data_IF_342333918742
#
_entry.id   IF_342333918742
#
_cell.length_a   1.000
_cell.length_b   1.000
_cell.length_c   1.000
_cell.angle_alpha   90.00
_cell.angle_beta   90.00
_cell.angle_gamma   90.00
#
_symmetry.space_group_name_H-M   'P 1'
#
loop_
_entity.id
_entity.type
_entity.pdbx_description
1 polymer ?
#
# COMPACT_ATOMS: atom_id res chain seq x y z
N UNK A 1 22.73 -27.36 -5.18
CA UNK A 1 22.88 -26.02 -4.05
C UNK A 1 24.10 -26.26 -3.61
N UNK A 2 25.30 -25.13 -3.75
CA UNK A 2 26.14 -25.04 -3.55
C UNK A 2 26.19 -24.92 -1.79
N UNK A 3 25.52 -25.10 -0.69
CA UNK A 3 25.29 -25.14 0.56
C UNK A 3 25.60 -24.01 1.55
N UNK A 4 25.36 -23.17 1.33
CA UNK A 4 24.75 -21.90 1.91
C UNK A 4 23.70 -22.23 2.49
N UNK A 5 24.19 -22.11 4.22
CA UNK A 5 22.74 -22.29 5.39
C UNK A 5 21.95 -20.85 4.73
N UNK A 6 22.23 -19.68 4.31
CA UNK A 6 21.47 -18.42 4.27
C UNK A 6 21.16 -17.84 3.42
N UNK A 7 21.17 -19.14 2.65
CA UNK A 7 20.46 -18.82 0.85
C UNK A 7 19.19 -18.67 0.79
N UNK A 8 17.86 -17.99 0.37
CA UNK A 8 17.06 -17.61 0.63
C UNK A 8 16.66 -17.62 -0.73
N UNK A 9 15.72 -18.32 -1.01
CA UNK A 9 14.60 -17.67 -2.51
C UNK A 9 14.45 -16.19 -2.72
N UNK A 10 14.22 -15.31 -3.54
CA UNK A 10 14.50 -14.06 -3.74
C UNK A 10 13.76 -13.39 -5.48
N UNK A 11 12.88 -12.36 -5.23
CA UNK A 11 12.70 -12.24 -6.94
C UNK A 11 13.45 -10.74 -6.73
N UNK A 12 13.42 -9.97 -8.18
CA UNK A 12 13.60 -8.79 -8.78
C UNK A 12 13.41 -8.30 -10.50
N UNK A 13 13.96 -7.27 -10.77
CA UNK A 13 13.19 -7.03 -12.15
C UNK A 13 13.76 -7.73 -13.22
N UNK A 14 14.56 -8.30 -12.84
CA UNK A 14 14.70 -10.16 -13.85
C UNK A 14 13.94 -11.32 -14.12
N UNK A 15 13.67 -11.19 -12.56
CA UNK A 15 12.90 -12.74 -11.99
C UNK A 15 13.53 -12.99 -10.82
N UNK A 16 13.05 -14.69 -10.62
CA UNK A 16 12.99 -15.27 -9.99
C UNK A 16 14.71 -15.77 -9.39
N UNK A 17 15.21 -15.00 -7.88
CA UNK A 17 16.88 -15.35 -7.60
C UNK A 17 17.01 -16.21 -6.23
N UNK A 18 18.43 -16.70 -6.38
CA UNK A 18 18.49 -17.42 -4.90
C UNK A 18 19.61 -15.66 -4.34
N UNK A 19 18.77 -15.27 -3.25
CA UNK A 19 20.11 -14.41 -2.82
C UNK A 19 20.81 -14.82 -1.22
N UNK A 20 21.71 -14.23 -1.12
CA UNK A 20 23.13 -15.19 0.06
C UNK A 20 22.97 -13.67 0.84
N UNK A 21 22.70 -14.14 2.53
CA UNK A 21 22.86 -12.96 2.78
C UNK A 21 23.63 -12.89 4.35
N UNK A 22 23.54 -11.95 4.99
CA UNK A 22 24.53 -12.05 6.41
C UNK A 22 26.48 -11.68 6.13
N UNK A 23 25.99 -11.28 4.98
CA UNK A 23 27.33 -10.21 5.04
C UNK A 23 28.37 -9.37 5.66
N UNK A 24 28.94 -9.28 6.52
CA UNK A 24 29.47 -8.11 7.63
C UNK A 24 29.21 -6.88 6.89
N UNK A 25 29.78 -6.76 5.02
CA UNK A 25 30.37 -5.44 4.80
C UNK A 25 29.88 -5.58 3.40
N UNK A 26 29.33 -4.63 2.62
CA UNK A 26 29.47 -4.40 0.78
C UNK A 26 30.76 -4.56 0.38
N UNK A 27 31.64 -4.53 0.82
CA UNK A 27 32.97 -4.93 0.55
C UNK A 27 33.17 -6.71 0.42
N UNK A 28 32.98 -6.83 1.56
CA UNK A 28 32.67 -8.71 1.76
C UNK A 28 31.82 -9.18 0.52
N UNK A 29 30.55 -8.55 0.54
CA UNK A 29 29.01 -9.43 -0.56
C UNK A 29 29.41 -8.82 -1.89
N UNK A 30 30.38 -7.92 -2.27
CA UNK A 30 30.86 -7.72 -3.52
C UNK A 30 31.57 -9.18 -3.83
N UNK A 31 32.40 -9.10 -2.98
CA UNK A 31 33.57 -10.50 -2.95
C UNK A 31 33.03 -11.69 -3.32
N UNK A 32 31.94 -12.40 -2.36
CA UNK A 32 31.23 -13.05 -2.44
C UNK A 32 30.31 -13.72 -3.82
N UNK A 33 29.44 -12.26 -4.29
CA UNK A 33 28.93 -12.10 -5.36
C UNK A 33 29.70 -12.47 -6.27
N UNK A 34 30.94 -11.58 -6.78
CA UNK A 34 31.97 -11.79 -7.97
C UNK A 34 32.22 -13.44 -8.01
N UNK A 35 32.67 -14.43 -6.84
CA UNK A 35 33.07 -15.64 -7.07
C UNK A 35 31.73 -16.61 -7.56
N UNK A 36 30.58 -16.23 -7.28
CA UNK A 36 29.31 -16.95 -7.90
C UNK A 36 28.76 -16.04 -8.83
N UNK A 37 29.49 -15.52 -9.58
CA UNK A 37 28.55 -14.98 -10.63
C UNK A 37 27.69 -14.04 -10.85
N UNK A 38 27.30 -13.32 -9.26
CA UNK A 38 26.01 -12.69 -9.00
C UNK A 38 26.62 -11.12 -8.76
N UNK A 39 25.80 -10.66 -8.25
CA UNK A 39 25.79 -8.93 -7.77
C UNK A 39 24.97 -9.15 -6.43
N UNK A 40 26.21 -7.89 -5.38
CA UNK A 40 25.72 -7.57 -4.32
C UNK A 40 24.99 -6.62 -4.06
N UNK A 41 23.87 -6.35 -3.53
CA UNK A 41 22.28 -5.52 -3.04
C UNK A 41 22.85 -4.48 -2.05
N UNK A 42 22.73 -3.51 -1.35
CA UNK A 42 22.75 -2.70 -0.35
C UNK A 42 21.26 -3.25 0.44
N UNK A 43 21.63 -2.99 1.66
CA UNK A 43 20.61 -3.62 3.09
C UNK A 43 19.12 -2.64 2.68
N UNK A 44 19.59 -1.57 2.40
CA UNK A 44 18.38 -0.27 2.10
C UNK A 44 17.68 -0.81 0.50
N UNK A 45 18.18 -1.37 0.16
CA UNK A 45 17.50 -2.01 -1.37
C UNK A 45 16.42 -3.47 -1.61
N UNK A 46 16.12 -4.01 -0.38
CA UNK A 46 15.92 -5.33 0.08
C UNK A 46 14.67 -4.90 1.11
N UNK A 47 13.72 -5.69 0.34
CA UNK A 47 12.57 -5.81 1.34
C UNK A 47 12.48 -7.66 1.66
N UNK A 48 12.34 -7.63 2.88
CA UNK A 48 12.77 -8.80 3.59
C UNK A 48 11.36 -9.28 4.14
N UNK A 49 10.79 -10.73 3.80
CA UNK A 49 9.77 -11.36 4.31
C UNK A 49 9.84 -12.33 5.42
N UNK A 50 9.41 -11.93 6.88
CA UNK A 50 9.59 -13.00 7.37
C UNK A 50 8.76 -13.82 8.48
N UNK A 51 8.93 -14.89 8.93
CA UNK A 51 7.96 -15.05 9.81
C UNK A 51 8.56 -15.14 10.90
N UNK A 52 8.01 -15.06 12.29
CA UNK A 52 9.14 -14.84 13.60
C UNK A 52 9.78 -14.23 13.80
N UNK A 53 10.46 -13.08 13.01
CA UNK A 53 11.78 -13.01 12.38
C UNK A 53 12.75 -13.53 11.96
N UNK A 54 12.34 -14.67 11.22
CA UNK A 54 13.24 -15.18 10.69
C UNK A 54 12.98 -14.69 9.14
N UNK A 55 13.77 -14.47 8.09
CA UNK A 55 13.88 -14.18 7.02
C UNK A 55 13.18 -15.31 6.08
N UNK A 56 12.52 -15.48 5.31
CA UNK A 56 11.79 -16.76 4.33
C UNK A 56 11.93 -15.70 2.66
N UNK A 57 12.06 -14.95 2.59
CA UNK A 57 12.08 -14.41 1.67
C UNK A 57 12.59 -13.18 1.04
N UNK A 58 13.50 -12.80 -0.11
CA UNK A 58 14.02 -11.54 -0.32
C UNK A 58 13.58 -10.89 -1.52
N UNK A 59 13.39 -9.70 -1.63
CA UNK A 59 13.06 -8.66 -2.96
C UNK A 59 13.74 -7.84 -2.86
N UNK A 60 14.01 -7.69 -3.94
CA UNK A 60 15.21 -6.49 -4.71
C UNK A 60 14.99 -5.48 -5.65
N UNK A 61 14.50 -4.54 -5.92
CA UNK A 61 14.57 -3.36 -6.64
C UNK A 61 12.77 -3.70 -7.46
N UNK A 62 11.44 -3.83 -6.67
CA UNK A 62 10.50 -4.47 -7.01
C UNK A 62 9.54 -3.67 -6.04
N UNK A 63 8.33 -3.65 -6.02
CA UNK A 63 7.34 -2.87 -5.43
C UNK A 63 6.93 -4.73 -4.88
N UNK A 64 6.39 -4.74 -3.72
CA UNK A 64 5.38 -6.38 -3.21
C UNK A 64 4.45 -5.78 -3.50
N UNK A 65 3.22 -6.86 -3.71
CA UNK A 65 1.77 -6.44 -3.95
C UNK A 65 1.81 -7.92 -3.05
N UNK A 66 0.55 -7.42 -2.03
CA UNK A 66 -0.96 -8.75 -1.18
C UNK A 66 -2.22 -7.88 -1.54
N UNK A 67 -2.81 -9.09 -1.95
CA UNK A 67 -4.39 -9.41 -2.24
C UNK A 67 -4.76 -9.91 -1.44
N UNK A 68 -6.27 -10.16 -0.58
CA UNK A 68 -6.98 -11.34 0.02
C UNK A 68 -6.92 -12.92 -1.26
N UNK A 69 -7.15 -13.75 -0.49
CA UNK A 69 -7.29 -14.49 -1.21
C UNK A 69 -8.88 -14.82 -1.89
N UNK A 70 -9.73 -14.23 -2.07
CA UNK A 70 -10.84 -13.59 -3.00
C UNK A 70 -10.55 -12.18 -2.79
N UNK A 71 -12.03 -11.54 -3.76
CA UNK A 71 -12.52 -10.42 -3.58
C UNK A 71 -13.14 -9.93 -2.36
N UNK A 72 -13.59 -10.77 -1.63
CA UNK A 72 -13.84 -10.19 -0.28
C UNK A 72 -13.26 -10.37 0.73
N UNK A 73 -12.13 -10.90 0.60
CA UNK A 73 -11.14 -10.92 1.73
C UNK A 73 -10.29 -9.82 1.78
N UNK A 74 -10.05 -9.07 3.07
CA UNK A 74 -9.28 -7.86 3.17
C UNK A 74 -8.03 -8.19 3.70
N UNK A 75 -7.07 -7.26 3.26
CA UNK A 75 -5.84 -7.66 3.56
C UNK A 75 -5.48 -7.17 4.89
N UNK A 76 -5.34 -7.55 6.01
CA UNK A 76 -4.89 -7.75 7.67
C UNK A 76 -3.51 -7.38 7.70
N UNK A 77 -3.28 -5.74 8.21
CA UNK A 77 -1.40 -5.63 8.40
C UNK A 77 -1.61 -5.21 10.10
N UNK A 78 -2.42 -6.36 10.94
CA UNK A 78 -2.71 -6.68 12.00
C UNK A 78 -3.16 -5.33 13.28
N UNK A 79 -3.24 -3.51 12.70
CA UNK A 79 -3.88 -3.10 13.36
C UNK A 79 -5.17 -2.20 12.79
N UNK A 80 -5.20 -2.29 11.34
CA UNK A 80 -6.33 -2.18 10.03
C UNK A 80 -6.18 -2.80 9.19
N UNK A 81 -7.89 -3.27 8.63
CA UNK A 81 -7.69 -4.02 7.58
C UNK A 81 -8.28 -3.49 6.18
N UNK A 82 -7.83 -3.42 5.22
CA UNK A 82 -7.91 -3.17 4.09
C UNK A 82 -8.72 -3.83 2.52
N UNK A 83 -9.50 -2.92 2.17
CA UNK A 83 -9.93 -3.83 1.09
C UNK A 83 -8.63 -3.58 -0.47
N UNK A 84 -9.32 -4.26 -1.42
CA UNK A 84 -8.20 -4.44 -2.42
C UNK A 84 -6.62 -5.15 -2.39
N UNK A 85 -5.67 -4.52 -2.79
CA UNK A 85 -4.34 -4.42 -2.57
C UNK A 85 -3.45 -3.62 -2.09
N UNK A 86 -2.67 -4.01 -1.18
CA UNK A 86 -1.73 -3.63 -0.69
C UNK A 86 -0.04 -3.49 -1.19
N UNK A 87 0.36 -2.90 -1.72
CA UNK A 87 1.65 -2.61 -2.62
C UNK A 87 2.43 -1.90 -1.49
N UNK A 88 3.48 -2.85 -1.05
CA UNK A 88 4.86 -2.25 -0.35
C UNK A 88 6.41 -1.82 -1.68
N UNK A 89 6.63 -0.45 -1.02
CA UNK A 89 7.86 -0.09 -1.59
C UNK A 89 8.47 0.60 -1.02
N UNK A 90 9.92 0.02 -1.04
CA UNK A 90 11.00 0.90 -0.70
C UNK A 90 10.87 2.25 -0.74
N UNK A 91 11.00 3.06 0.00
CA UNK A 91 11.11 4.54 -0.18
C UNK A 91 12.95 4.92 0.36
N UNK A 92 13.16 6.34 -0.97
CA UNK A 92 14.51 6.23 -1.10
C UNK A 92 15.37 6.53 0.35
N UNK A 93 14.24 6.74 1.49
CA UNK A 93 14.85 6.93 3.09
C UNK A 93 15.47 5.30 3.60
N UNK A 94 15.14 4.42 2.76
CA UNK A 94 15.01 2.82 3.28
C UNK A 94 13.93 2.42 4.58
N UNK A 95 12.91 3.26 4.51
CA UNK A 95 11.74 3.10 4.75
C UNK A 95 10.96 2.21 3.52
N UNK A 96 9.88 1.54 4.72
CA UNK A 96 8.70 0.70 3.61
C UNK A 96 7.52 1.56 3.71
N UNK A 97 7.31 2.02 2.88
CA UNK A 97 5.74 2.25 2.03
C UNK A 97 4.80 1.81 1.95
N UNK A 98 3.58 1.53 3.08
CA UNK A 98 2.58 0.87 2.75
C UNK A 98 1.36 1.47 1.95
N UNK A 99 1.11 0.95 0.34
CA UNK A 99 0.31 1.91 -0.36
C UNK A 99 -0.89 0.90 -0.64
N UNK A 100 -1.95 1.54 -0.09
CA UNK A 100 -3.56 0.50 -0.58
C UNK A 100 -3.97 1.17 -1.81
N UNK A 101 -4.22 0.32 -2.61
CA UNK A 101 -4.81 0.14 -3.91
C UNK A 101 -6.11 -0.49 -3.77
N UNK A 102 -6.99 0.31 -3.82
CA UNK A 102 -8.18 0.04 -3.85
C UNK A 102 -9.12 0.76 -4.98
N UNK A 103 -10.54 0.28 -5.02
CA UNK A 103 -11.76 1.33 -5.82
C UNK A 103 -12.14 2.71 -5.61
N UNK A 104 -12.25 3.34 -6.66
CA UNK A 104 -12.28 4.87 -5.83
C UNK A 104 -13.38 5.00 -4.86
N UNK A 105 -14.71 4.48 -5.00
CA UNK A 105 -16.08 4.53 -4.43
C UNK A 105 -15.85 3.42 -2.69
N UNK A 106 -15.12 2.40 -3.13
CA UNK A 106 -14.83 1.22 -1.70
C UNK A 106 -13.52 2.37 -0.93
N UNK A 107 -13.01 3.18 -1.63
CA UNK A 107 -11.98 4.44 -0.47
C UNK A 107 -12.58 4.93 0.11
N UNK A 108 -14.04 5.49 -0.17
CA UNK A 108 -14.57 6.65 0.65
C UNK A 108 -15.63 5.78 1.29
N UNK A 109 -15.74 4.91 1.40
CA UNK A 109 -16.44 4.02 2.50
C UNK A 109 -15.34 4.09 3.59
N UNK A 110 -14.45 4.14 3.93
CA UNK A 110 -12.84 4.52 4.96
C UNK A 110 -13.00 5.72 5.15
N UNK A 111 -12.61 6.60 4.03
CA UNK A 111 -12.47 8.18 4.31
C UNK A 111 -14.23 8.46 5.27
N UNK A 112 -15.13 8.28 4.70
CA UNK A 112 -16.40 8.91 4.77
C UNK A 112 -16.88 9.03 6.69
N UNK A 113 -16.64 7.92 7.30
CA UNK A 113 -16.85 7.99 8.66
C UNK A 113 -15.35 8.70 9.43
N UNK A 114 -14.81 8.64 8.65
CA UNK A 114 -13.36 9.62 9.34
C UNK A 114 -13.98 11.21 9.29
N UNK A 115 -14.58 11.76 8.75
CA UNK A 115 -15.22 13.18 8.53
C UNK A 115 -16.41 13.50 9.31
N UNK A 116 -17.26 12.61 9.39
CA UNK A 116 -18.75 12.75 9.87
C UNK A 116 -19.24 11.35 11.03
N UNK A 117 -19.57 11.51 11.96
CA UNK A 117 -19.86 10.70 12.71
C UNK A 117 -21.46 9.81 11.86
N UNK A 118 -21.68 8.50 11.85
CA UNK A 118 -23.11 8.27 11.09
C UNK A 118 -23.82 8.15 11.69
N UNK A 119 -23.95 8.98 13.00
CA UNK A 119 -25.46 9.27 13.88
C UNK A 119 -25.85 11.07 13.17
N UNK A 120 -25.08 11.08 12.40
CA UNK A 120 -26.01 12.90 11.52
C UNK A 120 -27.01 12.22 11.19
N UNK A 121 -27.73 13.42 10.80
CA UNK A 121 -28.13 13.34 9.52
C UNK A 121 -27.97 12.79 8.20
N UNK A 122 -28.69 11.41 7.56
CA UNK A 122 -28.41 10.80 6.57
C UNK A 122 -28.11 11.45 5.16
N UNK A 123 -28.77 12.99 5.01
CA UNK A 123 -28.66 13.26 3.83
C UNK A 123 -27.45 14.45 4.44
N UNK A 124 -26.79 14.90 5.46
CA UNK A 124 -25.83 15.53 6.04
C UNK A 124 -24.47 14.36 5.33
N UNK A 125 -24.54 13.13 5.71
CA UNK A 125 -23.38 11.86 5.51
C UNK A 125 -23.45 12.15 3.91
N UNK A 126 -24.36 12.20 2.66
CA UNK A 126 -25.02 11.93 1.93
C UNK A 126 -24.16 12.89 1.23
N UNK A 127 -23.80 14.49 1.80
CA UNK A 127 -23.48 15.56 1.17
C UNK A 127 -21.63 15.57 1.44
N UNK A 128 -21.84 14.84 2.67
CA UNK A 128 -20.16 14.54 2.76
C UNK A 128 -19.41 13.73 2.18
N UNK A 129 -20.21 12.46 1.10
CA UNK A 129 -19.81 11.46 0.85
C UNK A 129 -19.63 12.41 -1.04
N UNK A 130 -20.61 13.07 -1.30
CA UNK A 130 -20.25 13.94 -1.91
C UNK A 130 -18.58 14.80 -1.85
N UNK A 131 -18.58 15.28 -0.92
CA UNK A 131 -17.67 16.16 -1.19
C UNK A 131 -16.44 15.24 -1.01
N UNK A 132 -15.85 14.46 -0.20
CA UNK A 132 -14.92 13.63 0.12
C UNK A 132 -14.42 13.07 -1.42
N UNK A 133 -15.77 12.81 -2.03
CA UNK A 133 -15.37 12.10 -3.84
C UNK A 133 -14.92 13.78 -4.59
N UNK A 134 -15.56 14.47 -4.14
CA UNK A 134 -14.68 15.70 -5.23
C UNK A 134 -12.93 16.17 -4.71
N UNK A 135 -13.16 16.07 -3.74
CA UNK A 135 -11.65 16.11 -3.20
C UNK A 135 -10.83 14.84 -3.48
N UNK A 136 -10.88 13.82 -3.41
CA UNK A 136 -10.52 12.98 -4.08
C UNK A 136 -9.79 13.22 -5.48
N UNK A 137 -10.86 13.30 -6.13
CA UNK A 137 -10.92 13.10 -7.51
C UNK A 137 -10.16 14.48 -8.20
N UNK A 138 -9.85 15.37 -7.68
CA UNK A 138 -9.62 16.45 -7.34
C UNK A 138 -8.02 16.26 -7.42
N UNK A 139 -7.17 15.29 -6.37
CA UNK A 139 -6.26 14.62 -5.62
C UNK A 139 -5.21 13.58 -6.63
N UNK A 140 -6.30 12.76 -6.63
CA UNK A 140 -6.03 11.53 -7.75
C UNK A 140 -5.51 12.16 -8.98
N UNK A 141 -5.95 13.01 -9.82
CA UNK A 141 -5.71 13.54 -11.21
C UNK A 141 -4.44 14.17 -11.13
N UNK A 142 -3.41 14.79 -9.50
CA UNK A 142 -2.54 15.08 -9.51
C UNK A 142 -1.47 14.32 -9.83
N UNK A 143 -0.86 13.31 -10.70
CA UNK A 143 0.51 12.33 -10.43
C UNK A 143 1.10 12.97 -9.46
N UNK A 144 1.26 11.61 -8.88
CA UNK A 144 2.75 11.69 -7.54
C UNK A 144 3.35 10.82 -7.93
N UNK A 145 5.20 12.02 -7.74
CA UNK A 145 5.84 11.15 -8.13
C UNK A 145 6.33 10.10 -6.92
N UNK A 146 5.39 9.94 -5.96
CA UNK A 146 5.74 9.13 -4.22
C UNK A 146 4.96 7.84 -4.80
N UNK A 147 4.99 7.15 -5.69
CA UNK A 147 4.18 5.95 -6.29
C UNK A 147 2.55 5.96 -5.30
N UNK A 148 2.32 6.88 -4.67
CA UNK A 148 0.67 7.00 -4.41
C UNK A 148 -0.33 8.30 -4.65
N UNK A 149 -1.36 8.45 -4.90
CA UNK A 149 -2.26 9.46 -5.66
C UNK A 149 -2.39 10.54 -4.08
N UNK A 150 -2.68 9.81 -3.00
CA UNK A 150 -3.27 10.59 -1.67
C UNK A 150 -2.58 9.93 -0.41
N UNK A 151 -2.15 10.61 0.68
CA UNK A 151 -2.01 10.29 1.79
C UNK A 151 -2.97 10.07 2.52
N UNK A 152 -2.80 9.49 3.86
CA UNK A 152 -4.12 9.01 4.40
C UNK A 152 -3.92 9.42 5.90
N UNK A 153 -3.62 11.08 5.88
CA UNK A 153 -3.47 11.80 7.04
C UNK A 153 -4.28 13.04 6.91
N UNK A 154 -4.56 13.81 7.78
CA UNK A 154 -5.26 15.26 7.61
C UNK A 154 -4.25 15.93 6.86
N UNK A 155 -3.49 15.70 6.56
CA UNK A 155 -2.33 16.50 5.50
C UNK A 155 -3.36 16.36 3.94
N UNK A 156 -3.78 15.42 3.75
CA UNK A 156 -4.35 14.62 2.47
C UNK A 156 -5.94 14.50 2.85
N UNK A 157 -6.38 13.29 3.26
CA UNK A 157 -7.52 12.79 3.57
C UNK A 157 -7.86 12.04 4.65
N UNK A 158 -8.13 11.51 5.37
CA UNK A 158 -8.16 10.77 6.76
C UNK A 158 -8.73 9.56 5.85
N UNK A 159 -8.12 8.55 5.86
CA UNK A 159 -8.63 6.98 5.28
C UNK A 159 -8.17 6.05 6.53
N UNK A 160 -9.37 5.78 7.11
CA UNK A 160 -9.37 4.79 8.02
C UNK A 160 -9.13 3.16 7.79
N UNK A 161 -9.07 2.88 6.16
CA UNK A 161 -9.33 1.06 5.47
C UNK A 161 -10.55 0.81 6.10
N UNK A 162 -10.64 -0.48 6.04
CA UNK A 162 -12.01 -1.26 5.98
C UNK A 162 -12.67 -1.46 7.72
N UNK A 163 -11.25 -1.47 8.34
CA UNK A 163 -11.98 -1.31 9.86
C UNK A 163 -12.48 0.09 10.39
N UNK A 164 -12.59 0.65 9.67
CA UNK A 164 -12.83 2.21 9.97
C UNK A 164 -14.73 2.39 9.03
N UNK A 165 -14.92 1.33 8.49
CA UNK A 165 -16.07 1.15 8.13
C UNK A 165 -17.55 1.53 9.08
N UNK A 166 -18.57 1.98 7.77
CA UNK A 166 -20.20 1.85 8.62
C UNK A 166 -20.91 1.62 7.77
N UNK A 167 -22.04 1.02 8.25
CA UNK A 167 -23.02 0.77 7.41
C UNK A 167 -24.10 1.63 7.01
N UNK A 168 -24.00 2.54 7.66
CA UNK A 168 -24.58 4.45 7.64
C UNK A 168 -23.69 4.92 6.45
N UNK A 169 -22.42 4.76 7.00
CA UNK A 169 -21.48 5.96 6.14
C UNK A 169 -21.60 5.32 4.69
N UNK A 170 -21.34 3.83 4.30
CA UNK A 170 -21.51 3.37 3.19
C UNK A 170 -22.21 3.26 2.00
N UNK A 171 -23.36 2.92 2.58
CA UNK A 171 -24.70 3.46 2.22
C UNK A 171 -25.27 4.56 1.59
N UNK A 172 -24.53 5.81 2.14
CA UNK A 172 -24.61 7.33 1.88
C UNK A 172 -23.30 7.47 0.34
N UNK A 173 -22.60 6.66 0.79
CA UNK A 173 -21.31 6.87 -0.34
C UNK A 173 -22.34 6.21 -1.47
N UNK A 174 -22.74 4.95 -1.48
CA UNK A 174 -23.47 4.32 -2.18
C UNK A 174 -24.99 4.69 -2.85
N UNK A 175 -25.59 5.68 -1.96
CA UNK A 175 -26.60 6.26 -2.64
C UNK A 175 -26.00 7.34 -3.41
N UNK A 176 -25.16 7.50 -3.12
CA UNK A 176 -24.51 9.06 -3.83
C UNK A 176 -23.26 8.71 -5.15
N UNK A 177 -23.08 7.72 -5.46
CA UNK A 177 -22.16 6.89 -6.26
C UNK A 177 -21.97 7.74 -7.54
N UNK A 178 -21.33 8.29 -8.19
CA UNK A 178 -20.78 9.17 -9.33
C UNK A 178 -21.16 10.53 -9.07
N UNK A 179 -21.46 11.21 -7.79
CA UNK A 179 -21.98 12.18 -7.63
C UNK A 179 -20.85 13.41 -6.72
N UNK A 180 -20.34 13.99 -7.57
CA UNK A 180 -18.99 14.98 -7.11
C UNK A 180 -19.99 16.59 -7.36
N UNK A 181 -18.95 17.42 -6.96
CA UNK A 181 -19.24 19.02 -7.15
C UNK A 181 -18.82 19.24 -7.76
N UNK A 182 -19.50 20.05 -8.48
CA UNK A 182 -18.95 20.97 -10.22
C UNK A 182 -19.07 22.40 -10.02
N UNK A 183 -18.00 23.14 -10.20
CA UNK A 183 -18.35 24.81 -10.31
C UNK A 183 -17.35 25.19 -11.69
N UNK A 184 -18.06 25.91 -12.38
CA UNK A 184 -17.66 26.23 -13.93
C UNK A 184 -17.03 24.77 -14.94
N UNK A 185 -17.53 23.70 -14.92
CA UNK A 185 -17.29 22.19 -15.71
C UNK A 185 -15.50 22.07 -14.47
N UNK A 186 -15.29 22.51 -13.63
CA UNK A 186 -14.56 21.72 -12.31
C UNK A 186 -14.66 20.98 -11.33
N UNK A 187 -14.11 19.77 -11.09
CA UNK A 187 -14.86 19.31 -9.58
C UNK A 187 -13.43 20.32 -8.58
#
# INVERSE_FOLDING_TARGET
SQGYANALPGYNNRGWTVTIYGSQSMSEAQTAAASLGGSAVAPSDVLILSVSGDPIFLITNTDVYFAGQSADTNVDLGSKEYRGIMKFQLASSGLITAVNIVDFEEYLYGVVPSEIPSSYAYEAIKAQACAARTYALIKVQKKSDLGYDICDTTHCQVYGGYTNESKTTTQAVVDTEGKAIYYNGSP
#
